data_IF_401220210480
#
_entry.id   IF_401220210480
#
_cell.length_a   1.000
_cell.length_b   1.000
_cell.length_c   1.000
_cell.angle_alpha   90.00
_cell.angle_beta   90.00
_cell.angle_gamma   90.00
#
_symmetry.space_group_name_H-M   'P 1'
#
loop_
_entity.id
_entity.type
_entity.pdbx_description
1 polymer ?
#
# COMPACT_ATOMS: atom_id res chain seq x y z
N UNK A 1 4.34 3.98 -14.42
CA UNK A 1 4.94 3.21 -13.12
C UNK A 1 5.39 2.74 -13.13
N UNK A 2 7.27 2.68 -12.82
CA UNK A 2 8.26 1.93 -12.92
C UNK A 2 9.23 2.86 -12.14
N UNK A 3 9.37 2.96 -10.87
CA UNK A 3 10.09 3.58 -10.41
C UNK A 3 10.95 2.49 -9.44
N UNK A 4 10.76 1.64 -9.39
CA UNK A 4 11.27 0.31 -8.11
C UNK A 4 11.37 -0.53 -9.52
N UNK A 5 12.93 -0.81 -9.18
CA UNK A 5 13.56 -2.09 -10.21
C UNK A 5 13.26 -3.69 -9.33
N UNK A 6 11.68 -3.86 -9.04
CA UNK A 6 11.39 -4.86 -8.87
C UNK A 6 10.63 -5.81 -9.66
N UNK A 7 10.47 -6.82 -9.49
CA UNK A 7 9.27 -7.70 -10.29
C UNK A 7 7.77 -7.43 -9.90
N UNK A 8 6.96 -7.64 -10.27
CA UNK A 8 5.90 -7.75 -10.37
C UNK A 8 5.32 -8.30 -8.90
N UNK A 9 5.98 -9.53 -8.63
CA UNK A 9 5.12 -10.29 -7.86
C UNK A 9 6.13 -9.82 -6.61
N UNK A 10 7.22 -9.24 -6.54
CA UNK A 10 7.53 -8.47 -5.52
C UNK A 10 6.84 -7.74 -4.68
N UNK A 11 6.01 -6.66 -5.80
CA UNK A 11 4.89 -5.66 -5.86
C UNK A 11 3.88 -6.34 -4.96
N UNK A 12 3.27 -7.63 -5.15
CA UNK A 12 2.36 -8.18 -4.75
C UNK A 12 2.89 -8.41 -3.32
N UNK A 13 3.54 -9.01 -3.09
CA UNK A 13 4.28 -9.11 -1.83
C UNK A 13 4.09 -8.15 -0.56
N UNK A 14 4.70 -6.82 -1.48
CA UNK A 14 4.87 -5.57 -0.28
C UNK A 14 3.21 -5.68 -0.31
N UNK A 15 2.31 -5.11 -1.17
CA UNK A 15 0.96 -4.57 -1.17
C UNK A 15 0.17 -6.16 0.21
N UNK A 16 0.81 -7.03 0.36
CA UNK A 16 0.33 -7.83 1.04
C UNK A 16 0.68 -7.85 2.50
N UNK A 17 1.59 -7.18 2.52
CA UNK A 17 2.49 -7.30 3.79
C UNK A 17 2.33 -5.74 4.22
N UNK A 18 1.56 -4.92 3.34
CA UNK A 18 0.69 -3.62 3.94
C UNK A 18 -0.29 -3.83 4.39
N UNK A 19 -1.26 -4.84 3.60
CA UNK A 19 -2.53 -5.08 4.20
C UNK A 19 -2.46 -5.76 5.63
N UNK A 20 -1.54 -6.46 5.69
CA UNK A 20 -1.23 -7.43 7.12
C UNK A 20 -0.86 -5.96 8.06
N UNK A 21 -0.05 -5.27 8.17
CA UNK A 21 0.34 -3.99 8.64
C UNK A 21 -0.64 -3.20 9.18
N UNK A 22 -1.87 -3.00 8.08
CA UNK A 22 -2.66 -1.85 8.66
C UNK A 22 -3.99 -2.80 8.63
N UNK A 23 -3.96 -4.05 9.19
CA UNK A 23 -5.26 -4.65 9.42
C UNK A 23 -6.13 -4.68 8.55
N UNK A 24 -6.15 -4.33 7.36
CA UNK A 24 -6.98 -4.25 5.70
C UNK A 24 -6.83 -5.72 4.85
N UNK A 25 -8.02 -5.87 4.15
CA UNK A 25 -8.11 -7.01 3.59
C UNK A 25 -8.00 -6.59 1.94
N UNK A 26 -7.84 -5.76 1.51
CA UNK A 26 -7.97 -4.99 -0.04
C UNK A 26 -7.57 -3.36 -0.24
N UNK A 27 -7.42 -2.94 -1.30
CA UNK A 27 -6.47 -1.29 -1.85
C UNK A 27 -7.50 -0.77 -1.02
N UNK A 28 -8.70 -0.63 -1.33
CA UNK A 28 -9.80 0.17 -0.98
C UNK A 28 -9.63 0.73 0.66
N UNK A 29 -9.98 -0.65 1.69
CA UNK A 29 -9.61 -0.61 2.50
C UNK A 29 -8.32 0.74 3.18
N UNK A 30 -6.84 -0.10 2.81
CA UNK A 30 -5.70 0.45 2.79
C UNK A 30 -5.50 1.71 2.64
N UNK A 31 -5.96 2.01 1.39
CA UNK A 31 -6.54 3.88 0.99
C UNK A 31 -6.75 4.74 2.42
N UNK A 32 -8.30 4.09 2.57
CA UNK A 32 -8.99 4.64 3.80
C UNK A 32 -8.74 4.69 4.80
N UNK A 33 -7.61 3.47 5.20
CA UNK A 33 -6.64 3.49 6.52
C UNK A 33 -5.72 3.90 7.02
N UNK A 34 -5.09 4.64 5.31
CA UNK A 34 -3.80 5.32 5.42
C UNK A 34 -4.09 6.46 5.39
N UNK A 35 -5.24 7.27 4.75
CA UNK A 35 -5.59 8.40 4.76
C UNK A 35 -5.92 8.94 6.19
N UNK A 36 -6.46 7.97 6.89
CA UNK A 36 -7.46 7.98 7.93
C UNK A 36 -6.20 8.40 9.04
N UNK A 37 -5.06 7.86 9.00
CA UNK A 37 -3.99 7.75 9.97
C UNK A 37 -2.62 8.55 9.55
N UNK A 38 -3.13 9.96 8.46
CA UNK A 38 -1.93 10.62 7.87
C UNK A 38 -0.27 9.94 7.15
N UNK A 39 -1.06 8.60 6.85
CA UNK A 39 0.00 8.17 6.27
C UNK A 39 0.32 8.55 4.48
N UNK A 40 -0.85 8.91 4.28
CA UNK A 40 -0.75 9.21 2.54
C UNK A 40 0.17 10.53 2.46
N UNK A 41 1.22 10.53 1.53
CA UNK A 41 1.92 12.27 0.64
C UNK A 41 1.08 13.03 0.85
N UNK A 42 1.05 14.22 1.31
CA UNK A 42 0.29 15.26 0.84
C UNK A 42 0.00 15.69 -0.15
N UNK A 43 0.86 15.12 -1.07
CA UNK A 43 1.00 15.59 -2.90
C UNK A 43 0.19 14.51 -3.62
N UNK A 44 -0.50 14.25 -3.19
CA UNK A 44 -1.34 13.00 -4.04
C UNK A 44 -2.06 13.78 -5.19
#
# INVERSE_FOLDING_TARGET
AATLVISENTVKTHIRRIFKKLGVNNRTQAVAQAASQGLLPANQ
#
